data_IF_739905732876
#
_entry.id   IF_739905732876
#
_cell.length_a   1.000
_cell.length_b   1.000
_cell.length_c   1.000
_cell.angle_alpha   90.00
_cell.angle_beta   90.00
_cell.angle_gamma   90.00
#
_symmetry.space_group_name_H-M   'P 1'
#
loop_
_entity.id
_entity.type
_entity.pdbx_description
1 polymer ?
#
# COMPACT_ATOMS: atom_id res chain seq x y z
N UNK A 1 -17.33 12.60 26.85
CA UNK A 1 -17.05 11.02 25.82
C UNK A 1 -16.21 10.90 25.08
N UNK A 2 -15.66 9.92 25.92
CA UNK A 2 -14.14 9.26 25.99
C UNK A 2 -13.88 9.06 24.49
N UNK A 3 -13.50 10.08 23.23
CA UNK A 3 -12.93 9.34 21.91
C UNK A 3 -12.09 8.14 22.50
N UNK A 4 -12.23 6.90 21.37
CA UNK A 4 -11.63 5.71 21.77
C UNK A 4 -10.30 5.68 20.36
N UNK A 5 -9.24 6.05 20.89
CA UNK A 5 -7.77 5.82 20.27
C UNK A 5 -7.07 7.46 20.08
N UNK A 6 -5.69 7.46 19.45
CA UNK A 6 -4.90 8.37 19.25
C UNK A 6 -5.67 9.39 17.85
N UNK A 7 -6.30 10.29 18.29
CA UNK A 7 -6.41 11.48 16.46
C UNK A 7 -5.11 11.91 16.38
N UNK A 8 -5.25 11.35 15.11
CA UNK A 8 -3.73 11.24 14.35
C UNK A 8 -4.41 12.82 13.52
N UNK A 9 -3.60 13.99 13.67
CA UNK A 9 -3.50 14.83 12.26
C UNK A 9 -2.00 15.05 11.68
N UNK A 10 -2.25 15.16 10.41
CA UNK A 10 -1.70 15.33 9.37
C UNK A 10 -2.12 16.85 9.13
N UNK A 11 -1.07 18.12 8.98
CA UNK A 11 -0.92 19.32 8.26
C UNK A 11 -0.19 19.62 7.50
N UNK A 12 0.04 18.90 6.47
CA UNK A 12 0.83 19.61 4.70
C UNK A 12 0.51 20.99 4.77
N UNK A 13 1.96 21.17 4.86
CA UNK A 13 1.56 23.07 4.35
C UNK A 13 3.19 23.29 3.88
N UNK A 14 3.30 23.87 2.74
CA UNK A 14 4.44 24.40 2.15
C UNK A 14 5.40 25.06 2.66
N UNK A 15 5.43 25.51 3.78
CA UNK A 15 6.10 26.49 5.01
C UNK A 15 5.23 25.95 6.02
N UNK A 16 6.27 25.87 7.18
CA UNK A 16 5.56 25.58 8.28
C UNK A 16 6.46 26.74 9.03
N UNK A 17 5.80 27.97 9.46
CA UNK A 17 6.40 29.01 10.13
C UNK A 17 6.09 28.57 11.91
N UNK A 18 6.89 28.97 12.62
CA UNK A 18 6.57 28.44 14.27
C UNK A 18 4.77 29.35 14.46
N UNK A 19 4.88 30.45 13.75
CA UNK A 19 3.18 30.96 14.33
C UNK A 19 1.70 29.90 13.32
N UNK A 20 2.20 28.98 12.59
CA UNK A 20 1.47 28.22 11.81
C UNK A 20 0.89 27.24 13.00
N UNK A 21 2.09 26.17 13.40
CA UNK A 21 2.35 25.54 14.31
C UNK A 21 1.47 25.94 15.71
N UNK A 22 1.46 27.07 15.96
CA UNK A 22 0.95 28.02 17.28
C UNK A 22 -0.86 28.09 17.16
N UNK A 23 -0.58 28.48 15.94
CA UNK A 23 -2.31 28.81 15.23
C UNK A 23 -2.76 27.54 15.63
N UNK A 24 -2.70 26.13 14.82
CA UNK A 24 -3.46 25.08 14.53
C UNK A 24 -3.26 24.77 15.81
N UNK A 25 -2.48 24.47 16.87
CA UNK A 25 -2.17 24.33 17.84
C UNK A 25 -3.65 24.62 19.44
N UNK A 26 -4.01 26.23 19.03
CA UNK A 26 -4.39 27.27 19.73
C UNK A 26 -5.63 26.93 18.95
N UNK A 27 -6.20 26.58 17.96
CA UNK A 27 -7.27 26.01 16.95
C UNK A 27 -7.88 24.94 17.63
N UNK A 28 -6.75 23.60 17.45
CA UNK A 28 -7.29 22.47 18.08
C UNK A 28 -7.48 22.58 20.00
N UNK A 29 -7.42 23.08 20.47
CA UNK A 29 -6.88 23.18 22.06
C UNK A 29 -8.37 24.34 21.91
N UNK A 30 -8.38 25.28 21.56
CA UNK A 30 -9.32 26.49 22.19
C UNK A 30 -10.97 26.24 21.53
N UNK A 31 -11.11 26.32 20.20
CA UNK A 31 -12.56 25.54 19.19
C UNK A 31 -12.45 23.98 19.29
N UNK A 32 -11.72 23.00 19.45
CA UNK A 32 -12.22 21.49 19.53
C UNK A 32 -12.14 20.93 20.53
N UNK A 33 -11.56 21.57 21.77
CA UNK A 33 -10.91 20.80 23.11
C UNK A 33 -10.85 19.83 22.83
N UNK A 34 -9.57 19.71 22.29
CA UNK A 34 -8.60 18.67 21.91
C UNK A 34 -7.20 19.08 22.65
N UNK A 35 -7.09 17.64 23.45
CA UNK A 35 -5.58 17.68 24.42
C UNK A 35 -4.71 17.50 23.27
N UNK A 36 -3.24 18.38 23.20
CA UNK A 36 -2.47 18.27 22.15
C UNK A 36 -1.48 17.00 22.90
N UNK A 37 -1.20 16.08 22.37
CA UNK A 37 0.04 15.50 23.14
C UNK A 37 1.64 15.98 22.18
N UNK A 38 1.89 16.38 23.17
CA UNK A 38 3.46 17.30 22.62
C UNK A 38 5.02 16.47 22.52
N UNK A 39 4.26 15.62 23.29
CA UNK A 39 5.76 14.50 23.67
C UNK A 39 5.40 13.63 22.52
N UNK A 40 4.59 13.58 21.31
CA UNK A 40 3.78 12.45 20.51
C UNK A 40 4.28 13.54 19.21
N UNK A 41 4.22 14.69 19.27
CA UNK A 41 3.55 15.94 18.38
C UNK A 41 5.05 15.73 17.51
N UNK A 42 5.29 15.59 16.42
CA UNK A 42 6.28 15.60 15.54
C UNK A 42 6.13 16.38 14.40
N UNK A 43 6.78 17.36 14.32
CA UNK A 43 7.21 18.39 12.92
C UNK A 43 8.46 17.72 11.78
N UNK A 44 7.74 17.83 10.59
CA UNK A 44 8.68 16.67 10.23
C UNK A 44 9.28 17.69 8.60
N UNK A 45 10.04 18.60 8.21
CA UNK A 45 10.61 19.01 7.56
C UNK A 45 10.86 17.93 5.94
N UNK A 46 9.84 18.21 5.03
CA UNK A 46 10.36 17.04 3.95
C UNK A 46 10.89 17.51 2.60
N UNK A 47 11.33 19.06 2.91
CA UNK A 47 12.22 19.19 1.95
C UNK A 47 14.06 19.19 2.46
N UNK A 48 14.25 18.67 3.68
CA UNK A 48 15.50 18.26 3.79
C UNK A 48 15.18 16.55 3.08
N UNK A 49 17.00 16.64 2.75
CA UNK A 49 17.37 15.54 1.80
C UNK A 49 17.32 14.34 2.58
N UNK A 50 16.51 13.72 2.03
CA UNK A 50 16.10 12.37 2.46
C UNK A 50 14.96 11.91 3.28
N UNK A 51 14.76 13.17 3.88
CA UNK A 51 13.30 13.20 4.67
C UNK A 51 12.03 12.14 4.06
N UNK A 52 11.56 11.83 5.01
CA UNK A 52 10.22 11.05 4.80
C UNK A 52 9.31 11.02 6.05
N UNK A 53 7.74 11.19 5.86
CA UNK A 53 6.70 10.88 6.63
C UNK A 53 6.05 9.52 6.10
N UNK A 54 6.02 8.76 7.12
CA UNK A 54 5.09 7.63 7.47
C UNK A 54 3.74 7.38 8.28
N UNK A 55 2.56 8.09 7.13
CA UNK A 55 1.41 8.20 8.06
C UNK A 55 0.38 7.18 7.27
N UNK A 56 -0.67 6.23 7.98
CA UNK A 56 -1.65 5.44 7.84
C UNK A 56 -1.38 4.25 6.31
N UNK A 57 -0.23 4.16 6.46
CA UNK A 57 0.39 3.52 5.81
C UNK A 57 0.84 4.03 3.88
N UNK A 58 1.10 5.10 4.04
CA UNK A 58 1.67 5.96 3.04
C UNK A 58 3.16 6.55 3.33
N UNK A 59 4.16 6.44 2.86
CA UNK A 59 5.27 7.43 2.77
C UNK A 59 5.02 8.69 1.93
N UNK A 60 5.14 9.94 2.26
CA UNK A 60 5.35 11.10 1.74
C UNK A 60 6.76 11.10 2.33
N UNK A 61 7.16 11.99 0.71
CA UNK A 61 8.74 12.47 0.36
C UNK A 61 8.45 13.22 -0.62
N UNK A 62 9.72 14.04 -1.00
CA UNK A 62 9.69 15.08 -2.14
C UNK A 62 10.98 14.23 -2.83
N UNK A 63 10.42 13.71 -3.94
CA UNK A 63 11.45 13.07 -5.03
C UNK A 63 11.86 13.91 -6.34
N UNK A 64 13.16 14.00 -6.75
CA UNK A 64 13.92 14.41 -7.52
C UNK A 64 12.28 14.15 -9.29
N UNK A 65 12.40 14.72 -9.83
CA UNK A 65 11.82 14.31 -11.11
C UNK A 65 12.69 13.33 -11.91
N UNK A 66 12.36 12.54 -12.38
CA UNK A 66 12.96 11.37 -13.50
C UNK A 66 13.46 12.08 -14.56
N UNK A 67 12.93 12.79 -15.36
CA UNK A 67 13.13 13.61 -16.52
C UNK A 67 14.67 14.80 -16.54
N UNK A 68 15.28 14.75 -15.33
CA UNK A 68 16.04 15.52 -15.67
C UNK A 68 15.90 17.17 -15.14
N UNK A 69 14.72 17.54 -14.96
CA UNK A 69 13.82 19.04 -14.52
C UNK A 69 14.29 19.22 -12.78
N UNK A 70 14.41 19.69 -12.44
CA UNK A 70 15.10 20.65 -10.92
C UNK A 70 14.10 20.43 -9.92
N UNK A 71 12.94 20.40 -10.53
CA UNK A 71 11.79 20.43 -10.06
C UNK A 71 11.83 18.80 -8.80
N UNK A 72 11.56 19.34 -8.03
CA UNK A 72 10.95 18.20 -6.56
C UNK A 72 9.44 18.22 -6.78
N UNK A 73 8.92 17.37 -6.29
CA UNK A 73 7.44 16.77 -6.48
C UNK A 73 7.21 16.11 -5.06
N UNK A 74 6.01 16.13 -4.72
CA UNK A 74 5.65 15.46 -3.45
C UNK A 74 4.97 13.96 -3.67
N UNK A 75 6.13 12.79 -3.70
CA UNK A 75 5.87 11.62 -4.16
C UNK A 75 5.28 11.00 -2.68
N UNK A 76 3.64 10.67 -2.88
CA UNK A 76 3.48 9.24 -1.87
C UNK A 76 3.29 8.31 -2.55
N UNK A 77 3.26 7.17 -1.45
CA UNK A 77 3.03 5.87 -2.27
C UNK A 77 3.07 4.61 -0.94
N UNK A 78 2.61 3.11 -1.21
CA UNK A 78 2.60 2.77 -0.10
C UNK A 78 4.02 2.73 0.28
N UNK A 79 3.64 2.26 2.04
CA UNK A 79 5.19 2.27 2.96
C UNK A 79 5.70 1.38 2.71
N UNK A 80 6.98 0.72 2.98
CA UNK A 80 7.44 -0.60 3.02
C UNK A 80 6.63 -1.53 3.72
N UNK A 81 6.53 -1.15 5.34
CA UNK A 81 5.42 -1.82 5.92
C UNK A 81 4.27 -2.42 5.40
N UNK A 82 3.66 -1.15 4.99
CA UNK A 82 2.44 -1.54 4.24
C UNK A 82 2.13 -2.82 3.22
N UNK A 83 3.24 -2.54 2.25
CA UNK A 83 3.80 -3.48 1.27
C UNK A 83 4.08 -5.00 1.69
N UNK A 84 4.76 -4.95 2.88
CA UNK A 84 4.97 -6.46 3.30
C UNK A 84 4.06 -7.05 4.59
N UNK A 85 3.06 -6.29 5.00
CA UNK A 85 1.89 -6.49 5.40
C UNK A 85 0.89 -7.02 4.70
N UNK A 86 0.77 -7.01 3.37
CA UNK A 86 -0.03 -7.28 2.14
C UNK A 86 0.79 -8.51 1.97
N UNK A 87 2.19 -8.54 1.69
CA UNK A 87 2.61 -9.93 1.19
C UNK A 87 2.09 -10.73 1.85
N UNK A 88 2.22 -10.63 3.67
CA UNK A 88 2.25 -11.44 4.96
C UNK A 88 0.62 -12.04 4.56
N UNK A 89 -0.18 -11.09 4.14
CA UNK A 89 -1.60 -11.66 3.87
C UNK A 89 -1.70 -12.23 2.80
N UNK A 90 -1.14 -12.11 1.60
CA UNK A 90 -1.14 -12.72 0.74
C UNK A 90 -0.48 -14.43 0.63
N UNK A 91 0.39 -14.41 1.75
CA UNK A 91 1.17 -15.53 1.53
C UNK A 91 0.27 -16.62 2.76
N UNK A 92 -0.10 -16.43 3.63
CA UNK A 92 -1.18 -16.40 4.88
C UNK A 92 -2.75 -16.98 3.59
N UNK A 93 -2.61 -16.24 3.10
CA UNK A 93 -3.93 -17.21 1.75
C UNK A 93 -3.73 -18.12 0.84
N UNK A 94 -2.24 -18.33 0.94
CA UNK A 94 -1.61 -19.32 -0.67
C UNK A 94 -1.00 -20.05 0.06
N UNK A 95 -0.97 -20.58 1.51
CA UNK A 95 -0.12 -21.23 2.13
C UNK A 95 -0.70 -23.02 1.61
N UNK A 96 0.19 -23.62 2.19
CA UNK A 96 0.23 -25.01 1.97
C UNK A 96 -1.34 -25.84 2.87
N UNK A 97 -1.62 -25.13 4.01
CA UNK A 97 -3.41 -25.27 4.68
C UNK A 97 -4.10 -25.26 3.84
N UNK A 98 -4.00 -23.78 2.79
CA UNK A 98 -5.47 -24.05 1.86
C UNK A 98 -4.86 -24.88 0.63
N UNK A 99 -4.11 -25.59 0.63
CA UNK A 99 -4.63 -26.21 -0.78
C UNK A 99 -6.11 -26.91 -1.08
N UNK A 100 -6.97 -27.37 0.09
CA UNK A 100 -8.09 -28.05 0.08
C UNK A 100 -9.17 -26.82 -0.71
N UNK A 101 -8.84 -26.10 -0.79
CA UNK A 101 -9.78 -24.92 -1.46
C UNK A 101 -9.89 -25.00 -2.64
N UNK A 102 -11.55 -25.00 -3.59
CA UNK A 102 -11.18 -25.07 -4.59
C UNK A 102 -10.30 -23.43 -5.50
N UNK A 103 -9.66 -23.75 -6.77
CA UNK A 103 -8.88 -22.53 -7.36
C UNK A 103 -9.81 -21.55 -7.65
N UNK A 104 -11.27 -21.30 -8.11
CA UNK A 104 -11.78 -20.15 -8.41
C UNK A 104 -12.51 -19.80 -6.97
N UNK A 105 -12.78 -20.27 -5.69
CA UNK A 105 -12.60 -19.84 -4.85
C UNK A 105 -11.50 -18.58 -4.38
N UNK A 106 -10.45 -19.90 -3.89
CA UNK A 106 -9.37 -19.20 -3.63
C UNK A 106 -8.58 -17.68 -4.92
N UNK A 107 -8.92 -17.42 -6.00
CA UNK A 107 -8.93 -16.72 -6.66
C UNK A 107 -9.90 -14.99 -6.55
N UNK A 108 -11.00 -16.13 -6.51
CA UNK A 108 -11.97 -14.87 -5.67
C UNK A 108 -11.60 -14.05 -4.23
N UNK A 109 -11.23 -14.98 -3.54
CA UNK A 109 -10.93 -13.81 -2.27
C UNK A 109 -9.25 -13.27 -2.62
N UNK A 110 -8.71 -13.76 -3.19
CA UNK A 110 -7.40 -12.76 -3.75
C UNK A 110 -7.47 -11.56 -4.59
N UNK A 111 -8.45 -11.84 -5.21
CA UNK A 111 -9.12 -10.60 -5.88
C UNK A 111 -9.66 -9.72 -5.08
N UNK A 112 -10.52 -9.48 -4.11
CA UNK A 112 -10.95 -9.24 -3.08
C UNK A 112 -10.24 -8.45 -2.44
N UNK A 113 -9.13 -9.44 -1.84
CA UNK A 113 -8.10 -8.85 -0.96
C UNK A 113 -7.02 -7.62 -1.88
N UNK A 114 -6.52 -7.89 -2.99
CA UNK A 114 -6.14 -7.09 -3.89
C UNK A 114 -6.86 -6.06 -4.56
N UNK A 115 -8.20 -5.87 -4.60
CA UNK A 115 -8.69 -5.07 -5.18
C UNK A 115 -9.08 -3.84 -4.00
N UNK A 116 -8.98 -4.51 -2.66
CA UNK A 116 -9.46 -3.75 -1.33
C UNK A 116 -7.97 -3.21 -0.80
N UNK A 117 -6.65 -3.71 -0.90
CA UNK A 117 -5.71 -2.83 -0.81
C UNK A 117 -5.38 -2.05 -1.97
N UNK A 118 -4.97 -1.84 -3.37
CA UNK A 118 -5.69 -1.23 -4.29
C UNK A 118 -6.30 0.07 -4.47
N UNK A 119 -7.65 0.11 -3.83
CA UNK A 119 -8.62 0.88 -3.18
C UNK A 119 -8.07 2.22 -2.74
N UNK A 120 -7.49 1.65 -1.46
CA UNK A 120 -7.17 1.72 -0.12
C UNK A 120 -5.58 3.14 -0.58
N UNK A 121 -4.93 2.33 -1.28
CA UNK A 121 -3.63 3.14 -1.70
C UNK A 121 -3.87 3.60 -3.57
N UNK A 122 -4.76 3.68 -3.76
CA UNK A 122 -4.99 4.48 -5.01
C UNK A 122 -4.37 5.78 -4.80
N UNK A 123 -4.08 6.26 -3.85
CA UNK A 123 -3.98 7.84 -4.09
C UNK A 123 -2.39 8.10 -4.28
N UNK A 124 -1.72 8.88 -4.94
CA UNK A 124 -0.17 9.27 -5.44
C UNK A 124 -0.31 8.44 -6.40
N UNK A 125 1.38 7.59 -6.44
CA UNK A 125 2.59 7.33 -7.34
C UNK A 125 2.56 5.79 -6.95
N UNK A 126 1.15 4.84 -6.66
CA UNK A 126 1.50 3.23 -6.38
C UNK A 126 1.70 2.79 -7.15
N UNK A 127 2.12 2.59 -8.29
CA UNK A 127 2.39 1.65 -9.72
C UNK A 127 3.94 0.72 -8.89
N UNK A 128 4.86 1.31 -8.62
CA UNK A 128 5.49 0.73 -8.46
C UNK A 128 5.43 -0.87 -7.38
N UNK A 129 4.64 -0.18 -6.03
CA UNK A 129 4.29 -1.12 -5.08
C UNK A 129 3.34 -1.80 -5.47
N UNK A 130 2.31 -1.81 -6.34
CA UNK A 130 1.28 -2.30 -7.51
C UNK A 130 1.89 -3.46 -8.10
N UNK A 131 3.52 -3.18 -8.58
CA UNK A 131 4.20 -4.40 -9.16
C UNK A 131 4.70 -5.05 -8.66
N UNK A 132 5.61 -4.63 -7.02
CA UNK A 132 5.78 -5.62 -6.30
C UNK A 132 4.48 -6.45 -5.78
N UNK A 133 3.41 -6.33 -5.43
CA UNK A 133 2.46 -7.25 -5.23
C UNK A 133 2.07 -8.22 -6.34
N UNK A 134 1.73 -7.36 -7.42
CA UNK A 134 1.27 -8.54 -8.59
C UNK A 134 2.40 -9.33 -8.56
N UNK A 135 3.75 -9.09 -8.90
CA UNK A 135 4.70 -10.19 -9.15
C UNK A 135 4.82 -11.13 -7.91
N UNK A 136 4.86 -10.76 -6.58
CA UNK A 136 4.49 -11.58 -5.73
C UNK A 136 3.12 -12.64 -5.49
N UNK A 137 2.16 -12.56 -5.77
CA UNK A 137 0.95 -12.92 -5.47
C UNK A 137 1.23 -14.33 -6.80
N UNK A 138 1.68 -13.55 -7.86
CA UNK A 138 1.90 -14.58 -9.15
C UNK A 138 3.16 -15.83 -8.53
N UNK A 139 3.87 -15.23 -8.28
CA UNK A 139 4.83 -16.16 -8.08
C UNK A 139 4.27 -17.13 -6.65
N UNK A 140 3.30 -17.13 -5.89
CA UNK A 140 2.45 -17.22 -4.63
C UNK A 140 1.63 -18.17 -5.15
N UNK A 141 0.83 -17.99 -6.09
CA UNK A 141 0.04 -18.60 -7.07
C UNK A 141 0.74 -19.76 -7.64
N UNK A 142 1.79 -19.76 -8.45
CA UNK A 142 2.46 -20.61 -9.38
C UNK A 142 3.01 -21.72 -8.05
N UNK A 143 3.39 -21.51 -7.18
CA UNK A 143 3.48 -22.79 -6.15
C UNK A 143 2.78 -23.25 -5.72
N UNK A 144 1.42 -22.73 -5.02
CA UNK A 144 0.46 -22.94 -4.16
C UNK A 144 0.16 -24.14 -5.47
N UNK A 145 -0.06 -23.84 -7.03
CA UNK A 145 -1.07 -24.59 -7.88
C UNK A 145 -0.07 -26.28 -7.75
N UNK A 146 1.05 -25.68 -8.51
CA UNK A 146 2.41 -26.95 -7.86
C UNK A 146 2.68 -27.78 -7.15
N UNK A 147 1.98 -27.34 -5.60
CA UNK A 147 1.71 -28.58 -4.80
C UNK A 147 0.33 -28.99 -4.47
N UNK A 148 -0.62 -28.43 -5.35
CA UNK A 148 -1.58 -29.49 -4.92
C UNK A 148 -2.13 -30.60 -4.49
N UNK A 149 -1.00 -31.06 -6.08
CA UNK A 149 -0.65 -32.41 -6.57
C UNK A 149 0.65 -33.19 -6.48
N UNK A 150 0.49 -34.33 -6.38
CA UNK A 150 1.58 -35.49 -6.51
C UNK A 150 2.31 -34.90 -8.02
N UNK A 151 1.44 -35.19 -8.87
CA UNK A 151 1.68 -34.10 -10.26
C UNK A 151 2.29 -32.81 -10.38
N UNK A 152 3.07 -32.02 -10.46
CA UNK A 152 3.03 -31.10 -10.99
C UNK A 152 2.42 -30.36 -11.95
N UNK A 153 1.51 -29.17 -10.90
CA UNK A 153 1.07 -28.64 -12.55
C UNK A 153 1.68 -27.61 -13.30
N UNK A 154 1.26 -27.97 -14.37
CA UNK A 154 1.61 -27.03 -15.40
C UNK A 154 0.66 -26.29 -16.24
N UNK A 155 0.34 -25.04 -16.91
CA UNK A 155 0.26 -24.39 -17.49
C UNK A 155 -0.53 -25.28 -18.68
N UNK A 156 -1.34 -25.31 -19.82
CA UNK A 156 -1.54 -26.07 -21.00
C UNK A 156 -0.75 -26.25 -22.07
N UNK A 157 -0.47 -26.46 -22.73
CA UNK A 157 1.37 -26.37 -23.91
C UNK A 157 0.92 -25.24 -24.55
N UNK A 158 2.46 -24.64 -24.57
CA UNK A 158 2.52 -23.14 -25.31
C UNK A 158 1.42 -22.01 -24.55
N UNK A 159 0.91 -22.03 -23.24
CA UNK A 159 0.54 -21.10 -22.70
C UNK A 159 1.88 -20.67 -21.41
N UNK A 160 2.26 -19.37 -21.35
CA UNK A 160 2.93 -19.17 -20.21
C UNK A 160 1.71 -18.82 -18.70
N UNK A 161 3.01 -19.30 -17.72
CA UNK A 161 2.11 -18.75 -16.82
C UNK A 161 1.03 -17.98 -16.03
N UNK A 162 1.52 -16.65 -16.46
CA UNK A 162 1.17 -15.62 -16.50
C UNK A 162 -0.33 -15.32 -17.62
N UNK A 163 -0.15 -15.67 -18.57
CA UNK A 163 -1.26 -16.06 -19.76
C UNK A 163 -2.38 -16.94 -18.61
N UNK A 164 -1.99 -18.25 -18.50
CA UNK A 164 -2.32 -19.10 -17.10
C UNK A 164 -3.23 -18.52 -16.56
N UNK A 165 -2.75 -17.72 -15.12
CA UNK A 165 -3.02 -16.93 -14.40
C UNK A 165 -4.50 -15.99 -15.09
N UNK A 166 -4.18 -15.21 -15.82
CA UNK A 166 -5.32 -14.16 -15.87
C UNK A 166 -6.31 -15.04 -16.45
N UNK A 167 -5.97 -16.13 -17.04
CA UNK A 167 -7.57 -17.25 -17.54
C UNK A 167 -7.72 -17.89 -16.95
N UNK A 168 -7.37 -17.79 -15.34
CA UNK A 168 -8.24 -18.11 -13.79
C UNK A 168 -8.70 -17.55 -13.26
N UNK A 169 -8.50 -15.68 -14.00
CA UNK A 169 -9.55 -14.81 -13.03
C UNK A 169 -9.06 -14.09 -12.66
N UNK A 170 -7.19 -14.25 -12.31
CA UNK A 170 -6.43 -13.36 -11.77
C UNK A 170 -6.46 -11.83 -11.85
N UNK A 171 -6.96 -10.66 -11.24
CA UNK A 171 -6.97 -9.31 -11.74
C UNK A 171 -4.98 -8.95 -11.73
N UNK A 172 -5.11 -7.95 -12.65
CA UNK A 172 -4.12 -7.37 -12.42
C UNK A 172 -4.14 -5.62 -11.61
N UNK A 173 -3.32 -5.15 -11.36
CA UNK A 173 -3.26 -4.25 -10.18
C UNK A 173 -3.18 -3.20 -10.52
N UNK A 174 -2.63 -2.99 -11.76
CA UNK A 174 -1.74 -1.91 -12.67
C UNK A 174 -3.17 -1.62 -13.41
N UNK A 175 -4.28 -2.37 -13.90
CA UNK A 175 -5.21 -1.91 -14.80
C UNK A 175 -6.18 -1.39 -13.90
N UNK A 176 -6.07 -1.43 -12.26
CA UNK A 176 -7.01 -0.27 -11.61
C UNK A 176 -6.76 0.90 -10.95
N UNK A 177 -5.09 1.12 -11.79
CA UNK A 177 -5.01 2.65 -11.47
C UNK A 177 -5.35 3.71 -12.58
N UNK A 178 -5.89 3.06 -13.93
CA UNK A 178 -6.34 3.83 -14.59
C UNK A 178 -8.06 3.35 -14.89
N UNK A 179 -8.61 3.06 -13.94
CA UNK A 179 -10.25 3.28 -13.52
C UNK A 179 -10.34 4.23 -12.30
#
# INVERSE_FOLDING_TARGET
MRFPGPTHLVALAKQLGADTIESIESRLEGKFQLEINREQTRVVDLQEEGASLNFRGYTFRFDRDLKGRERKYLNVFPSKKAVQRERENLHAMTDSHQCFKPIPSLIGELNRQLTGWANYFSYGYPSSAYCEIERYIQGRLIQHLQRRSQRPYRPPEGESWLRHLARLGLIRLQELVHA
#
